data_IF_700851672502
#
_entry.id   IF_700851672502
#
_cell.length_a   1.000
_cell.length_b   1.000
_cell.length_c   1.000
_cell.angle_alpha   90.00
_cell.angle_beta   90.00
_cell.angle_gamma   90.00
#
_symmetry.space_group_name_H-M   'P 1'
#
loop_
_entity.id
_entity.type
_entity.pdbx_description
1 polymer ?
#
# COMPACT_ATOMS: atom_id res chain seq x y z
N UNK A 1 -15.57 5.15 -7.50
CA UNK A 1 -14.40 6.00 -7.80
C UNK A 1 -13.76 6.24 -8.78
N UNK A 2 -13.63 7.74 -9.04
CA UNK A 2 -12.78 8.48 -10.42
C UNK A 2 -11.25 7.50 -10.24
N UNK A 3 -10.68 6.94 -11.34
CA UNK A 3 -9.05 6.26 -11.31
C UNK A 3 -8.71 7.51 -12.37
N UNK A 4 -7.07 7.94 -11.69
CA UNK A 4 -6.31 8.95 -12.26
C UNK A 4 -6.05 8.41 -13.75
N UNK A 5 -6.45 9.40 -14.84
CA UNK A 5 -5.67 8.66 -16.14
C UNK A 5 -3.93 8.65 -15.48
N UNK A 6 -3.27 8.71 -15.00
CA UNK A 6 -1.80 8.37 -14.53
C UNK A 6 -1.70 6.71 -13.83
N UNK A 7 -2.85 6.70 -13.26
CA UNK A 7 -2.75 5.41 -12.34
C UNK A 7 -2.43 4.15 -13.65
N UNK A 8 -3.48 4.52 -14.39
CA UNK A 8 -3.75 2.86 -15.13
C UNK A 8 -1.92 2.86 -16.28
N UNK A 9 -1.19 3.77 -16.22
CA UNK A 9 -0.52 4.18 -17.69
C UNK A 9 0.70 3.62 -16.70
N UNK A 10 0.65 3.45 -15.39
CA UNK A 10 2.07 3.54 -14.54
C UNK A 10 2.00 2.16 -13.60
N UNK A 11 0.53 1.54 -12.86
CA UNK A 11 0.59 0.59 -12.64
C UNK A 11 1.13 -0.40 -12.67
N UNK A 12 1.59 -1.26 -13.96
CA UNK A 12 1.81 -2.48 -14.08
C UNK A 12 3.62 -1.64 -14.25
N UNK A 13 4.28 -1.04 -15.06
CA UNK A 13 5.64 -0.54 -15.08
C UNK A 13 5.99 -0.35 -13.81
N UNK A 14 5.00 -0.05 -12.85
CA UNK A 14 5.67 -0.01 -11.44
C UNK A 14 6.13 -0.97 -10.91
N UNK A 15 4.57 -1.92 -10.97
CA UNK A 15 4.94 -3.35 -9.95
C UNK A 15 5.87 -3.74 -10.53
N UNK A 16 6.13 -4.06 -12.09
CA UNK A 16 7.34 -4.93 -12.57
C UNK A 16 9.16 -4.26 -12.04
N UNK A 17 8.71 -2.99 -11.94
CA UNK A 17 10.24 -2.61 -11.43
C UNK A 17 10.08 -2.96 -9.99
N UNK A 18 9.53 -2.94 -9.16
CA UNK A 18 9.06 -3.33 -7.48
C UNK A 18 9.19 -4.83 -7.34
N UNK A 19 8.79 -5.56 -8.21
CA UNK A 19 9.25 -7.13 -7.84
C UNK A 19 10.35 -7.60 -8.43
N UNK A 20 11.12 -6.82 -9.95
CA UNK A 20 12.81 -7.15 -9.83
C UNK A 20 13.24 -6.69 -9.05
N UNK A 21 13.45 -5.29 -7.65
CA UNK A 21 14.28 -5.48 -7.21
C UNK A 21 13.36 -6.98 -5.59
N UNK A 22 12.72 -7.30 -5.58
CA UNK A 22 12.28 -7.86 -4.64
C UNK A 22 11.15 -7.86 -3.76
N UNK A 23 10.24 -6.83 -3.98
CA UNK A 23 9.25 -5.90 -3.11
C UNK A 23 8.20 -6.86 -3.02
N UNK A 24 8.09 -8.54 -4.39
CA UNK A 24 6.66 -8.55 -4.10
C UNK A 24 7.16 -10.10 -2.95
N UNK A 25 8.27 -10.44 -2.80
CA UNK A 25 8.60 -10.81 -1.63
C UNK A 25 9.24 -10.63 -0.43
N UNK A 26 8.70 -9.26 0.03
CA UNK A 26 8.94 -9.03 1.12
C UNK A 26 7.90 -8.86 2.08
N UNK A 27 7.67 -9.05 3.38
CA UNK A 27 6.97 -9.87 4.22
C UNK A 27 6.05 -8.47 4.41
N UNK A 28 6.56 -7.64 4.77
CA UNK A 28 5.95 -5.78 5.32
C UNK A 28 6.82 -4.55 4.43
N UNK A 29 5.70 -3.66 3.91
CA UNK A 29 6.03 -2.81 2.85
C UNK A 29 5.27 -1.64 3.79
N UNK A 30 5.90 -0.60 3.55
CA UNK A 30 5.35 0.78 4.42
C UNK A 30 5.44 1.80 2.67
N UNK A 31 3.92 2.43 2.64
CA UNK A 31 3.41 3.46 1.18
C UNK A 31 3.70 4.08 2.12
N UNK A 32 4.18 5.34 1.55
CA UNK A 32 4.56 6.91 1.75
C UNK A 32 3.54 7.65 0.68
N UNK A 33 2.88 8.13 0.97
CA UNK A 33 1.71 8.60 -0.06
C UNK A 33 0.73 8.14 -0.87
N UNK A 34 -0.17 7.29 0.14
CA UNK A 34 -0.83 6.44 -0.79
C UNK A 34 -2.10 6.88 -1.29
N UNK A 35 -2.10 8.02 -1.22
CA UNK A 35 -3.10 9.32 -2.25
C UNK A 35 -4.42 8.49 -1.91
N UNK A 36 -5.13 8.13 -3.03
CA UNK A 36 -6.72 7.87 -3.33
C UNK A 36 -6.85 6.02 -2.82
N UNK A 37 -5.36 5.44 -2.60
CA UNK A 37 -5.02 4.20 -2.83
C UNK A 37 -4.88 3.13 -3.57
N UNK A 38 -4.93 3.57 -4.58
CA UNK A 38 -5.63 2.90 -5.83
C UNK A 38 -4.00 1.91 -6.13
N UNK A 39 -2.73 2.16 -5.94
CA UNK A 39 -1.39 1.70 -5.89
C UNK A 39 -1.72 0.22 -5.26
N UNK A 40 -1.60 0.76 -3.64
CA UNK A 40 -1.42 -0.34 -2.51
C UNK A 40 -2.63 -1.66 -2.67
N UNK A 41 -3.86 -1.27 -3.15
CA UNK A 41 -4.80 -2.09 -3.19
C UNK A 41 -4.55 -3.10 -4.86
N UNK A 42 -4.01 -2.68 -5.79
CA UNK A 42 -3.63 -2.99 -6.55
C UNK A 42 -2.15 -4.14 -6.57
N UNK A 43 -1.28 -3.60 -6.08
CA UNK A 43 0.17 -4.59 -5.59
C UNK A 43 -0.42 -5.51 -4.89
N UNK A 44 -1.05 -4.91 -3.53
CA UNK A 44 -2.02 -6.35 -2.74
C UNK A 44 -3.03 -7.45 -3.71
N UNK A 45 -3.46 -6.90 -4.38
CA UNK A 45 -4.10 -8.21 -5.11
C UNK A 45 -3.23 -8.75 -5.98
N UNK A 46 -2.29 -8.16 -6.43
CA UNK A 46 -0.84 -8.97 -7.51
C UNK A 46 0.24 -10.02 -6.78
N UNK A 47 0.49 -9.56 -5.34
CA UNK A 47 1.49 -10.17 -4.43
C UNK A 47 1.00 -10.76 -3.81
N UNK A 48 1.25 -12.05 -3.45
CA UNK A 48 0.94 -12.91 -2.48
C UNK A 48 1.53 -12.70 -0.81
N UNK A 49 2.66 -12.12 -0.53
CA UNK A 49 3.17 -12.51 0.47
C UNK A 49 3.45 -11.03 1.29
N UNK A 50 3.18 -9.74 0.48
CA UNK A 50 3.51 -8.57 1.32
C UNK A 50 2.02 -7.85 2.19
N UNK A 51 2.39 -7.84 3.48
CA UNK A 51 1.29 -6.58 4.16
C UNK A 51 1.80 -5.34 3.87
N UNK A 52 0.84 -4.63 3.71
CA UNK A 52 0.95 -3.22 3.75
C UNK A 52 0.08 -2.52 4.40
N UNK A 53 1.08 -1.53 4.63
CA UNK A 53 1.08 -0.18 5.66
C UNK A 53 0.94 1.51 4.85
N UNK A 54 -0.49 1.63 4.60
CA UNK A 54 -0.23 2.93 3.59
C UNK A 54 -0.25 4.02 4.27
N UNK A 55 0.07 5.25 4.02
CA UNK A 55 0.76 6.42 4.56
C UNK A 55 -0.04 7.38 4.00
N UNK A 56 -0.32 8.70 4.66
CA UNK A 56 -0.37 10.22 4.07
C UNK A 56 -0.46 10.96 5.20
N UNK A 57 -0.02 12.32 4.10
CA UNK A 57 -0.62 13.76 5.76
C UNK A 57 -1.90 13.97 5.36
N UNK A 58 -2.57 13.24 4.23
CA UNK A 58 -3.94 13.97 4.26
C UNK A 58 -5.04 12.68 5.02
N UNK A 59 -6.09 13.53 5.95
CA UNK A 59 -6.58 12.89 6.44
C UNK A 59 -8.16 12.14 5.08
N UNK A 60 -8.22 12.73 4.05
CA UNK A 60 -9.18 12.55 2.99
C UNK A 60 -8.09 11.61 2.19
N UNK A 61 -7.00 11.08 2.36
CA UNK A 61 -6.21 10.06 1.47
C UNK A 61 -6.73 8.64 2.63
N UNK A 62 -6.40 8.92 3.67
CA UNK A 62 -6.18 7.57 4.61
C UNK A 62 -8.04 7.31 4.26
N UNK A 63 -9.32 8.13 4.71
CA UNK A 63 -10.39 7.77 4.42
C UNK A 63 -10.36 6.63 3.16
N UNK A 64 -9.91 7.22 1.21
CA UNK A 64 -10.24 6.94 0.61
C UNK A 64 -9.78 5.43 0.41
N UNK A 65 -8.49 5.35 1.24
CA UNK A 65 -7.70 4.62 0.61
C UNK A 65 -8.20 3.42 1.95
N UNK A 66 -8.77 3.59 3.29
CA UNK A 66 -9.47 2.32 4.20
C UNK A 66 -10.74 1.83 3.22
N UNK A 67 -11.37 2.80 2.73
CA UNK A 67 -12.59 2.47 1.78
C UNK A 67 -12.47 1.70 0.91
N UNK A 68 -11.46 2.12 0.07
CA UNK A 68 -10.97 1.07 -1.51
C UNK A 68 -10.57 -0.39 -0.93
N UNK A 69 -9.80 -0.16 0.31
CA UNK A 69 -9.12 -1.78 1.02
C UNK A 69 -10.66 -2.38 1.10
N UNK A 70 -11.86 -1.87 2.09
CA UNK A 70 -12.37 -2.53 2.68
C UNK A 70 -13.56 -2.91 1.44
N UNK A 71 -13.58 -2.22 0.30
CA UNK A 71 -14.43 -2.81 -0.69
C UNK A 71 -13.93 -3.66 -1.73
N UNK A 72 -12.08 -3.87 -1.47
CA UNK A 72 -11.38 -4.97 -2.42
C UNK A 72 -11.43 -6.07 -1.30
N UNK A 73 -12.04 -6.17 -0.39
CA UNK A 73 -11.70 -7.36 1.20
C UNK A 73 -10.26 -7.57 1.35
N UNK A 74 -9.51 -6.74 0.98
CA UNK A 74 -7.94 -6.73 1.22
C UNK A 74 -7.68 -6.00 3.07
N UNK A 75 -8.56 -5.50 3.17
CA UNK A 75 -8.62 -4.49 4.43
C UNK A 75 -8.20 -5.26 5.78
N UNK A 76 -7.45 -5.09 6.36
CA UNK A 76 -6.79 -6.46 7.87
C UNK A 76 -6.10 -7.32 7.42
N UNK A 77 -6.75 -7.66 5.97
CA UNK A 77 -5.78 -8.90 5.58
C UNK A 77 -4.86 -9.03 5.01
N UNK A 78 -4.59 -8.10 4.06
CA UNK A 78 -3.52 -7.59 3.41
C UNK A 78 -3.20 -6.28 3.37
N UNK A 79 -3.98 -5.38 3.67
CA UNK A 79 -3.69 -3.99 3.65
C UNK A 79 -4.07 -3.58 4.88
N UNK A 80 -3.26 -3.03 5.95
CA UNK A 80 -2.96 -2.32 7.09
C UNK A 80 -4.63 -1.22 7.13
N UNK A 81 -4.82 -0.27 8.14
CA UNK A 81 -5.05 0.80 8.78
C UNK A 81 -4.27 1.74 7.97
N UNK A 82 -4.60 2.87 7.09
CA UNK A 82 -3.83 4.22 6.85
C UNK A 82 -3.73 4.71 7.75
N UNK A 83 -2.62 4.86 7.60
CA UNK A 83 -1.69 5.63 9.14
C UNK A 83 -2.11 7.30 8.87
N UNK A 84 -1.52 8.10 9.62
CA UNK A 84 -1.06 9.64 9.33
C UNK A 84 0.51 9.74 9.07
N UNK A 85 1.30 10.29 8.20
CA UNK A 85 2.33 10.47 8.12
C UNK A 85 2.68 11.50 7.27
N UNK A 86 3.33 12.23 8.03
CA UNK A 86 4.16 13.87 7.31
C UNK A 86 5.70 13.53 7.33
N UNK A 87 5.84 13.57 5.79
CA UNK A 87 7.36 12.80 5.24
C UNK A 87 8.15 14.14 5.80
N UNK A 88 7.59 15.05 6.01
CA UNK A 88 8.61 16.75 6.32
C UNK A 88 8.72 16.35 7.82
N UNK A 89 8.35 15.64 8.53
CA UNK A 89 8.31 15.61 10.11
C UNK A 89 9.29 15.00 10.91
N UNK A 90 10.08 15.43 11.67
CA UNK A 90 11.14 14.39 11.84
C UNK A 90 11.16 13.22 12.43
N UNK A 91 9.57 12.68 13.18
CA UNK A 91 9.36 11.59 13.60
C UNK A 91 7.90 10.98 13.36
N UNK A 92 7.95 10.11 12.72
CA UNK A 92 6.24 9.19 12.38
C UNK A 92 5.68 8.25 13.30
N UNK A 93 5.70 8.47 14.50
CA UNK A 93 4.85 8.04 15.32
C UNK A 93 3.90 6.91 15.56
N UNK A 94 3.08 6.78 13.91
CA UNK A 94 2.44 5.91 13.76
C UNK A 94 2.49 4.54 12.94
N UNK A 95 4.15 4.72 12.61
CA UNK A 95 4.84 3.52 12.33
C UNK A 95 6.32 3.32 12.59
N UNK A 96 6.78 4.02 13.27
CA UNK A 96 7.65 4.34 14.17
C UNK A 96 8.61 3.10 15.03
N UNK A 97 9.22 2.22 14.38
CA UNK A 97 10.05 0.79 15.69
C UNK A 97 11.08 0.78 15.44
N UNK A 98 11.36 -0.47 15.93
CA UNK A 98 13.12 -0.86 15.69
C UNK A 98 12.78 -2.51 15.35
N UNK A 99 13.16 -2.75 14.16
CA UNK A 99 13.22 -2.29 13.16
C UNK A 99 11.88 -3.26 12.18
N UNK A 100 10.87 -2.29 12.07
CA UNK A 100 9.63 -2.81 11.09
C UNK A 100 10.09 -2.40 9.56
N UNK A 101 9.71 -3.00 8.73
CA UNK A 101 9.30 -2.90 6.96
C UNK A 101 10.46 -3.62 6.37
N UNK A 102 10.41 -4.30 5.66
CA UNK A 102 11.46 -4.64 4.89
C UNK A 102 11.31 -4.18 3.57
N UNK A 103 10.56 -3.24 2.90
CA UNK A 103 10.60 -2.55 2.23
C UNK A 103 9.88 -0.81 2.23
N UNK A 104 10.08 -0.25 2.06
CA UNK A 104 9.44 1.55 1.65
C UNK A 104 9.24 1.89 -0.01
N UNK A 105 8.37 1.96 0.22
CA UNK A 105 7.90 2.97 -1.62
C UNK A 105 7.44 3.84 -1.25
N UNK A 106 7.25 4.71 -2.62
CA UNK A 106 6.57 6.44 -2.74
C UNK A 106 6.24 6.43 -4.13
N UNK A 107 5.21 7.12 -4.33
CA UNK A 107 4.75 7.32 -6.15
C UNK A 107 4.46 8.40 -6.21
N UNK A 108 5.54 9.17 -6.93
CA UNK A 108 4.59 10.81 -6.93
C UNK A 108 4.83 11.40 -5.81
N UNK A 109 5.54 11.11 -5.13
CA UNK A 109 5.56 12.24 -3.58
C UNK A 109 7.18 13.21 -3.37
N UNK A 110 7.96 12.99 -3.90
CA UNK A 110 9.45 13.96 -4.08
C UNK A 110 9.13 14.63 -4.73
N UNK A 111 8.74 15.12 -5.73
CA UNK A 111 8.48 16.25 -6.67
C UNK A 111 7.18 17.18 -6.01
N UNK A 112 6.79 16.25 -5.36
CA UNK A 112 5.49 17.22 -5.00
C UNK A 112 5.90 18.07 -3.17
N UNK A 113 6.45 17.39 -2.27
CA UNK A 113 6.91 17.67 -1.24
C UNK A 113 8.18 18.46 -1.47
N UNK A 114 8.21 19.83 -0.44
CA UNK A 114 9.29 20.48 -0.33
C UNK A 114 10.95 20.11 -0.54
N UNK A 115 11.58 21.14 -0.78
CA UNK A 115 12.71 20.29 -1.03
C UNK A 115 13.46 20.72 0.33
N UNK A 116 12.94 21.37 0.88
CA UNK A 116 13.75 21.13 2.02
C UNK A 116 13.72 19.83 3.02
N UNK A 117 12.07 19.31 3.05
CA UNK A 117 12.07 18.16 3.90
C UNK A 117 12.54 16.88 3.02
N UNK A 118 13.46 17.23 2.08
CA UNK A 118 14.22 15.60 1.51
C UNK A 118 15.54 15.41 2.72
N UNK A 119 16.20 15.72 3.37
CA UNK A 119 16.60 15.41 4.46
C UNK A 119 15.60 14.31 5.36
N UNK A 120 14.84 15.26 6.04
CA UNK A 120 13.34 14.46 6.97
C UNK A 120 12.90 13.07 6.24
N UNK A 121 12.12 13.16 4.80
CA UNK A 121 12.42 12.19 4.34
C UNK A 121 13.08 10.49 4.33
N UNK A 122 14.66 11.39 3.77
CA UNK A 122 15.67 10.07 3.77
C UNK A 122 15.63 9.68 5.58
N UNK A 123 15.67 10.64 5.81
CA UNK A 123 16.16 10.27 7.50
C UNK A 123 15.10 9.21 8.09
N UNK A 124 13.82 9.57 7.96
CA UNK A 124 12.39 9.12 8.35
C UNK A 124 13.05 7.18 7.87
N UNK A 125 12.71 7.40 6.37
CA UNK A 125 13.06 6.09 5.56
C UNK A 125 14.28 5.36 6.11
N UNK A 126 15.42 6.11 6.17
CA UNK A 126 16.48 4.86 6.88
C UNK A 126 16.16 4.49 8.72
N UNK A 127 15.19 5.23 9.48
CA UNK A 127 15.24 4.59 10.67
C UNK A 127 13.95 3.93 10.36
N UNK A 128 13.26 3.60 9.61
CA UNK A 128 12.10 2.84 9.47
C UNK A 128 12.36 1.63 8.36
N UNK A 129 13.52 1.34 8.06
CA UNK A 129 13.86 -0.23 7.14
C UNK A 129 14.96 -0.94 8.24
N UNK A 130 14.46 -2.22 8.17
CA UNK A 130 15.63 -2.65 8.58
C UNK A 130 16.23 -3.28 7.73
N UNK A 131 18.10 -3.81 8.43
CA UNK A 131 18.75 -3.50 7.60
C UNK A 131 18.93 -4.28 6.43
N UNK A 132 19.44 -3.86 5.08
CA UNK A 132 19.67 -5.09 3.77
C UNK A 132 17.84 -4.55 3.36
N UNK A 133 16.95 -3.62 4.14
CA UNK A 133 15.59 -3.45 3.50
C UNK A 133 15.75 -2.62 1.95
N UNK A 134 14.75 -2.38 1.49
CA UNK A 134 14.83 -1.81 0.13
C UNK A 134 13.55 -0.24 0.43
N UNK A 135 14.29 0.36 -0.06
CA UNK A 135 13.73 1.65 -0.47
C UNK A 135 13.40 1.97 -2.33
N UNK A 136 11.81 2.20 -2.67
CA UNK A 136 11.61 2.54 -3.80
C UNK A 136 10.94 3.42 -4.08
N UNK A 137 11.60 4.47 -5.22
CA UNK A 137 11.14 5.95 -5.17
C UNK A 137 10.33 5.86 -6.95
N UNK A 138 9.24 5.92 -6.98
CA UNK A 138 8.59 6.28 -8.57
C UNK A 138 8.63 7.49 -8.81
N UNK A 139 9.32 8.27 -9.25
CA UNK A 139 9.07 9.89 -9.73
C UNK A 139 9.75 10.33 -10.79
N UNK A 140 10.64 11.33 -11.19
CA UNK A 140 10.71 12.27 -12.38
C UNK A 140 11.99 12.85 -11.63
N UNK A 141 13.21 12.36 -12.09
CA UNK A 141 14.71 12.67 -11.73
C UNK A 141 15.78 14.12 -12.94
N UNK A 142 16.35 14.91 -12.52
CA UNK A 142 17.22 15.10 -12.89
C UNK A 142 18.65 14.39 -12.39
N UNK A 143 19.41 14.14 -13.92
CA UNK A 143 20.54 13.54 -13.81
C UNK A 143 21.52 14.12 -13.98
N UNK A 144 22.72 14.94 -13.54
CA UNK A 144 23.79 15.90 -13.66
C UNK A 144 22.97 17.25 -14.25
N UNK A 145 21.82 17.45 -13.81
CA UNK A 145 21.71 18.78 -13.75
C UNK A 145 20.39 18.75 -15.02
N UNK A 146 20.17 17.98 -15.87
CA UNK A 146 19.62 17.38 -16.99
C UNK A 146 18.11 16.87 -17.02
N UNK A 147 17.57 16.96 -17.06
CA UNK A 147 15.95 16.61 -17.35
C UNK A 147 15.81 15.73 -17.85
N UNK A 148 15.33 14.50 -17.67
CA UNK A 148 14.99 12.93 -18.29
C UNK A 148 13.92 13.63 -19.22
N UNK A 149 14.11 13.84 -20.82
CA UNK A 149 13.16 13.75 -21.94
C UNK A 149 12.44 15.47 -22.03
N UNK A 150 11.88 15.61 -22.68
CA UNK A 150 11.82 17.08 -23.02
C UNK A 150 10.45 17.64 -22.22
N UNK A 151 9.72 16.80 -22.04
CA UNK A 151 8.38 17.19 -21.29
C UNK A 151 8.64 17.77 -19.59
N UNK A 152 10.01 17.19 -19.06
CA UNK A 152 9.63 17.07 -17.36
C UNK A 152 10.29 18.44 -16.74
N UNK A 153 10.46 19.24 -17.82
CA UNK A 153 11.83 20.51 -17.61
C UNK A 153 9.74 21.36 -17.50
N UNK A 154 9.04 21.03 -18.23
CA UNK A 154 7.47 22.46 -18.12
C UNK A 154 6.62 21.42 -16.86
N UNK A 155 6.85 20.45 -16.51
CA UNK A 155 6.23 19.47 -15.32
C UNK A 155 6.82 20.32 -14.18
N UNK A 156 8.10 20.29 -14.16
CA UNK A 156 9.19 20.97 -13.02
C UNK A 156 8.38 22.64 -13.04
N UNK A 157 8.65 22.98 -13.91
CA UNK A 157 7.99 24.69 -13.39
C UNK A 157 6.36 24.47 -13.16
N UNK A 158 5.71 24.02 -14.39
CA UNK A 158 4.28 23.67 -13.54
C UNK A 158 4.21 23.38 -11.76
N UNK A 159 4.65 22.92 -11.26
CA UNK A 159 4.63 21.79 -9.99
C UNK A 159 5.00 23.26 -9.12
N UNK A 160 6.11 23.77 -9.24
CA UNK A 160 6.86 25.16 -8.85
C UNK A 160 5.40 26.07 -8.53
N UNK A 161 5.11 26.16 -9.77
CA UNK A 161 4.12 27.17 -9.79
C UNK A 161 2.79 27.10 -9.37
N UNK A 162 2.47 26.05 -8.73
CA UNK A 162 1.67 24.90 -7.93
C UNK A 162 2.49 25.25 -6.04
N UNK A 163 3.26 25.76 -5.90
CA UNK A 163 4.00 25.94 -4.59
C UNK A 163 4.81 24.37 -4.30
N UNK A 164 4.61 23.39 -5.34
CA UNK A 164 5.44 21.98 -4.90
C UNK A 164 6.88 21.84 -5.35
N UNK A 165 7.46 21.13 -4.58
CA UNK A 165 8.89 21.24 -4.21
C UNK A 165 9.39 21.11 -6.26
N UNK A 166 8.92 20.84 -7.23
CA UNK A 166 9.36 20.35 -8.13
C UNK A 166 10.40 19.07 -8.66
N UNK A 167 10.67 18.69 -9.59
CA UNK A 167 11.70 17.43 -10.13
C UNK A 167 13.40 17.65 -9.26
N UNK A 168 13.51 16.59 -8.41
CA UNK A 168 14.43 16.53 -7.30
C UNK A 168 15.44 15.99 -8.45
N UNK A 169 16.97 16.74 -7.91
CA UNK A 169 18.35 15.90 -8.55
C UNK A 169 18.22 14.43 -7.79
N UNK A 170 19.06 13.59 -8.48
CA UNK A 170 18.97 12.41 -7.89
C UNK A 170 20.80 12.44 -7.05
N UNK A 171 21.36 13.63 -7.47
CA UNK A 171 22.59 13.73 -6.75
C UNK A 171 22.09 14.31 -5.22
N UNK A 172 21.53 15.13 -5.25
CA UNK A 172 20.77 15.66 -3.72
C UNK A 172 20.35 14.61 -2.67
N UNK A 173 19.47 13.79 -3.71
CA UNK A 173 18.77 12.74 -2.98
C UNK A 173 19.65 11.55 -2.66
N UNK A 174 20.74 11.19 -3.14
CA UNK A 174 21.61 10.37 -3.01
C UNK A 174 22.27 10.72 -2.09
N UNK A 175 22.77 12.19 -2.38
CA UNK A 175 23.61 12.81 -0.84
C UNK A 175 22.59 12.32 0.35
N UNK A 176 21.50 12.73 1.10
CA UNK A 176 20.56 12.66 1.70
C UNK A 176 20.15 11.10 2.01
N UNK A 177 19.95 10.16 1.47
CA UNK A 177 20.20 8.82 1.28
C UNK A 177 21.64 8.07 1.86
N UNK A 178 22.54 8.28 1.55
CA UNK A 178 23.47 8.25 2.48
C UNK A 178 23.79 8.46 3.73
N UNK A 179 23.65 10.23 3.92
CA UNK A 179 23.51 10.49 5.64
C UNK A 179 22.39 9.72 6.28
N UNK A 180 21.44 8.84 5.18
CA UNK A 180 19.91 8.02 6.44
C UNK A 180 20.71 6.60 6.72
N UNK A 181 22.27 6.18 5.99
CA UNK A 181 22.34 4.54 5.96
C UNK A 181 21.69 4.06 4.30
N UNK A 182 21.56 4.48 3.84
CA UNK A 182 20.86 3.84 2.60
C UNK A 182 22.21 3.96 1.33
N UNK A 183 21.32 3.48 0.55
CA UNK A 183 23.22 3.11 -0.41
C UNK A 183 22.04 3.03 -2.03
N UNK A 184 21.95 3.93 -2.76
CA UNK A 184 21.20 3.61 -4.14
C UNK A 184 21.75 2.41 -5.29
N UNK A 185 21.06 1.55 -5.81
CA UNK A 185 21.52 0.07 -6.12
C UNK A 185 20.99 -0.29 -7.48
N UNK A 186 19.78 0.79 -8.03
CA UNK A 186 19.53 0.39 -9.53
C UNK A 186 18.53 1.94 -9.90
N UNK A 187 18.89 2.14 -10.98
CA UNK A 187 17.82 3.06 -11.77
C UNK A 187 17.36 2.62 -12.83
N UNK A 188 16.06 2.27 -12.83
CA UNK A 188 14.81 1.66 -13.89
C UNK A 188 14.65 2.49 -14.27
N UNK A 189 14.47 3.06 -15.73
CA UNK A 189 14.14 4.05 -16.67
C UNK A 189 12.20 3.20 -17.29
N UNK A 190 11.41 4.10 -16.73
CA UNK A 190 9.80 3.61 -17.19
C UNK A 190 9.12 4.54 -17.99
N UNK A 191 8.10 4.06 -18.31
CA UNK A 191 7.72 5.22 -19.33
C UNK A 191 7.14 6.50 -18.98
N UNK A 192 6.98 7.42 -19.98
CA UNK A 192 6.98 8.64 -19.60
C UNK A 192 7.92 9.75 -18.98
N UNK A 193 9.19 8.62 -18.87
CA UNK A 193 10.34 9.69 -18.83
C UNK A 193 10.07 9.74 -17.63
N UNK A 194 9.57 8.57 -16.48
CA UNK A 194 9.78 8.56 -14.95
C UNK A 194 10.77 7.70 -14.68
N UNK A 195 11.16 7.42 -13.67
CA UNK A 195 12.25 6.71 -12.98
C UNK A 195 11.75 5.70 -11.79
N UNK A 196 12.17 4.69 -11.58
CA UNK A 196 11.96 3.69 -9.81
C UNK A 196 13.45 3.65 -9.86
N UNK A 197 14.02 4.11 -8.69
CA UNK A 197 14.95 4.62 -8.13
C UNK A 197 14.83 3.80 -6.67
N UNK A 198 15.91 2.73 -6.78
CA UNK A 198 16.31 2.24 -5.50
C UNK A 198 17.60 1.98 -4.92
N UNK A 199 17.45 2.25 -3.57
CA UNK A 199 17.78 2.32 -2.66
C UNK A 199 18.10 1.01 -1.28
N UNK A 200 19.06 0.43 -0.58
CA UNK A 200 18.91 -0.31 0.23
C UNK A 200 19.62 0.03 1.55
N UNK A 201 18.95 -0.30 2.21
CA UNK A 201 19.62 0.32 3.85
C UNK A 201 20.87 -0.69 4.24
N UNK A 202 21.71 0.08 4.15
CA UNK A 202 23.40 -0.40 4.66
C UNK A 202 22.64 -1.35 5.63
N UNK A 203 23.31 -2.01 5.88
CA UNK A 203 23.29 -3.36 7.34
C UNK A 203 24.11 -2.80 8.15
N UNK A 204 24.18 -2.44 9.61
CA UNK A 204 24.00 -2.01 10.37
C UNK A 204 23.78 -3.01 11.62
N UNK A 205 23.33 -3.97 11.80
CA UNK A 205 23.56 -4.91 12.81
C UNK A 205 21.57 -5.99 12.59
N UNK A 206 21.71 -6.55 13.30
CA UNK A 206 20.43 -7.89 13.15
C UNK A 206 18.90 -7.44 14.00
N UNK A 207 18.16 -8.08 13.35
CA UNK A 207 16.86 -7.56 13.42
C UNK A 207 16.67 -7.93 15.06
N UNK A 208 16.00 -7.38 15.58
CA UNK A 208 15.75 -7.58 17.36
C UNK A 208 14.64 -8.48 17.65
N UNK A 209 14.38 -8.84 18.99
CA UNK A 209 12.82 -9.44 19.20
C UNK A 209 11.77 -8.26 19.28
N UNK A 210 12.09 -7.07 19.80
CA UNK A 210 11.03 -6.18 19.90
C UNK A 210 10.79 -5.69 18.86
N UNK A 211 11.63 -5.94 17.37
CA UNK A 211 11.12 -5.64 16.12
C UNK A 211 9.72 -6.89 15.74
N UNK A 212 10.15 -7.73 16.15
CA UNK A 212 8.78 -8.62 15.24
C UNK A 212 7.86 -8.56 16.69
N UNK A 213 8.04 -8.39 17.56
CA UNK A 213 6.63 -8.20 18.69
C UNK A 213 5.95 -6.92 17.99
N UNK A 214 6.89 -5.85 17.18
CA UNK A 214 5.83 -4.54 17.06
C UNK A 214 5.28 -4.77 15.67
N UNK A 215 5.87 -5.51 14.94
CA UNK A 215 5.03 -6.57 13.37
C UNK A 215 3.87 -7.31 14.12
N UNK A 216 3.62 -8.10 14.87
CA UNK A 216 3.20 -8.77 15.53
C UNK A 216 1.77 -7.67 15.73
N UNK A 217 2.24 -6.92 16.32
CA UNK A 217 1.57 -5.67 17.34
C UNK A 217 0.80 -5.38 16.23
N UNK A 218 0.95 -4.86 15.00
CA UNK A 218 0.56 -4.11 14.51
C UNK A 218 -0.57 -5.08 13.18
N UNK A 219 -0.21 -6.15 13.03
CA UNK A 219 -1.05 -7.02 12.38
C UNK A 219 -1.84 -7.13 13.26
N UNK A 220 -1.54 -7.45 14.69
CA UNK A 220 -2.87 -8.43 15.04
C UNK A 220 -4.11 -7.15 15.78
N UNK A 221 -3.14 -5.69 16.18
CA UNK A 221 -4.06 -4.74 16.47
C UNK A 221 -4.96 -4.32 15.60
N UNK A 222 -4.58 -4.63 13.85
CA UNK A 222 -5.66 -4.59 12.86
C UNK A 222 -6.88 -5.61 12.64
N UNK A 223 -6.23 -7.10 13.06
CA UNK A 223 -7.13 -7.86 12.71
C UNK A 223 -8.47 -7.97 14.09
N UNK A 224 -7.65 -7.41 15.31
CA UNK A 224 -9.22 -7.05 16.44
C UNK A 224 -9.86 -5.70 16.16
N UNK A 225 -9.84 -4.85 14.98
CA UNK A 225 -10.31 -3.51 15.21
C UNK A 225 -11.59 -4.40 14.05
N UNK A 226 -10.81 -5.03 13.01
CA UNK A 226 -11.77 -5.56 12.12
C UNK A 226 -13.13 -6.36 12.75
N UNK A 227 -12.96 -7.21 13.46
CA UNK A 227 -13.69 -7.95 14.57
C UNK A 227 -14.74 -7.18 15.58
N UNK A 228 -14.40 -6.16 15.90
CA UNK A 228 -15.06 -5.03 16.57
C UNK A 228 -16.08 -4.62 16.05
N UNK A 229 -15.48 -4.35 14.58
CA UNK A 229 -16.80 -3.94 13.66
C UNK A 229 -17.60 -4.35 12.44
N UNK A 230 -17.46 -6.14 12.52
CA UNK A 230 -18.12 -6.96 11.47
C UNK A 230 -19.78 -6.12 12.46
N UNK A 231 -20.75 -6.23 11.44
CA UNK A 231 -21.70 -6.24 11.55
C UNK A 231 -22.30 -7.55 12.54
N UNK A 232 -23.32 -7.43 13.36
CA UNK A 232 -23.40 -8.35 14.26
C UNK A 232 -24.23 -9.57 13.08
N UNK A 233 -24.01 -10.79 13.50
CA UNK A 233 -24.66 -11.71 12.64
C UNK A 233 -25.93 -11.91 13.06
N UNK A 234 -26.55 -11.76 11.87
CA UNK A 234 -27.82 -11.92 12.07
C UNK A 234 -28.73 -12.83 12.66
N UNK A 235 -29.12 -12.40 13.64
CA UNK A 235 -30.00 -13.18 14.71
C UNK A 235 -30.17 -14.19 13.38
N UNK A 236 -29.73 -15.60 13.92
CA UNK A 236 -30.89 -16.40 12.98
C UNK A 236 -32.12 -16.91 13.40
N UNK A 237 -33.41 -16.99 12.99
CA UNK A 237 -34.93 -16.68 13.55
C UNK A 237 -34.65 -17.54 15.04
N UNK A 238 -35.30 -16.73 16.09
CA UNK A 238 -35.29 -17.64 17.31
C UNK A 238 -35.98 -19.16 16.92
N UNK A 239 -35.97 -19.90 18.02
CA UNK A 239 -37.10 -21.24 18.32
C UNK A 239 -38.07 -20.69 18.42
N UNK A 240 -38.82 -19.39 18.68
CA UNK A 240 -40.05 -19.18 19.14
C UNK A 240 -41.19 -18.87 17.81
N UNK A 241 -39.86 -18.54 16.22
CA UNK A 241 -40.44 -18.09 15.26
C UNK A 241 -40.56 -19.25 14.43
N UNK A 242 -41.00 -20.12 15.07
CA UNK A 242 -41.65 -21.51 14.37
C UNK A 242 -43.37 -21.75 15.38
N UNK A 243 -44.15 -20.87 15.02
CA UNK A 243 -45.45 -21.01 15.58
C UNK A 243 -46.03 -20.81 14.17
N UNK A 244 -45.98 -22.25 13.52
CA UNK A 244 -46.83 -22.73 12.20
C UNK A 244 -47.59 -23.95 11.94
N UNK A 245 -48.64 -24.16 11.88
CA UNK A 245 -49.80 -25.29 11.85
C UNK A 245 -49.33 -26.52 11.55
N UNK A 246 -48.78 -27.51 12.39
CA UNK A 246 -48.77 -28.88 11.30
C UNK A 246 -50.14 -29.04 11.02
N UNK A 247 -50.51 -29.45 8.86
CA UNK A 247 -51.92 -30.21 9.16
C UNK A 247 -52.13 -31.30 9.11
N UNK A 248 -53.11 -31.67 10.19
CA UNK A 248 -53.57 -33.00 10.49
C UNK A 248 -53.81 -33.96 9.26
N UNK A 249 -53.48 -35.29 9.26
CA UNK A 249 -53.86 -35.96 8.00
C UNK A 249 -55.56 -35.99 7.62
N UNK A 250 -55.66 -36.23 6.40
CA UNK A 250 -57.16 -36.39 5.98
C UNK A 250 -56.76 -38.08 5.10
N UNK A 251 -56.94 -39.15 5.28
CA UNK A 251 -57.34 -40.27 4.00
C UNK A 251 -58.09 -40.30 3.27
N UNK A 252 -57.48 -40.44 2.30
CA UNK A 252 -58.74 -41.47 1.34
C UNK A 252 -57.75 -41.44 -0.34
N UNK A 253 -57.48 -42.60 -1.11
CA UNK A 253 -57.92 -42.02 -2.81
C UNK A 253 -56.49 -43.06 -2.89
N UNK A 254 -57.16 -44.45 -3.67
CA UNK A 254 -56.66 -45.54 -4.38
C UNK A 254 -56.29 -44.59 -5.72
N UNK A 255 -55.35 -44.54 -6.54
CA UNK A 255 -55.30 -45.91 -7.55
C UNK A 255 -54.27 -45.31 -9.01
N UNK A 256 -53.56 -46.22 -9.39
CA UNK A 256 -53.01 -46.44 -10.39
C UNK A 256 -52.20 -44.82 -11.34
N UNK A 257 -51.07 -45.02 -12.09
CA UNK A 257 -50.82 -44.69 -13.10
C UNK A 257 -49.03 -44.48 -13.53
N UNK A 258 -48.59 -45.62 -13.88
CA UNK A 258 -47.46 -45.94 -14.97
C UNK A 258 -47.09 -44.76 -15.46
N UNK A 259 -46.28 -44.87 -15.51
CA UNK A 259 -45.00 -45.10 -16.90
C UNK A 259 -43.84 -43.56 -17.16
N UNK A 260 -42.90 -44.46 -17.51
CA UNK A 260 -41.82 -43.28 -18.34
C UNK A 260 -40.54 -42.75 -17.70
N UNK A 261 -39.58 -43.45 -17.89
CA UNK A 261 -38.48 -43.38 -19.09
C UNK A 261 -38.60 -41.83 -19.62
N UNK A 262 -37.05 -41.03 -19.97
CA UNK A 262 -35.62 -41.78 -20.10
C UNK A 262 -34.98 -40.00 -20.26
N UNK A 263 -33.51 -40.11 -19.87
CA UNK A 263 -32.77 -39.67 -20.89
C UNK A 263 -32.72 -38.20 -20.93
N UNK A 264 -31.90 -37.55 -20.47
CA UNK A 264 -30.56 -36.89 -21.28
C UNK A 264 -29.89 -35.48 -20.33
#
# INVERSE_FOLDING_TARGET
MQSSPAFSRNIEPIADAMAAQGFDRCEFLLELGCGPGEHVVEFAKRWEEPFFQPTDCSRAAITSTDLRAREAGLRATRICPARIVDVAEDEWPQVEGDPPYDGIYSINVVHIMAKTAIPSFFAGCGRNLRPGGLLGLYDTWTFDGEFVGPNNQRFDQSLRSQGYGGVSSIEECDQAASKAGLERIDVSYLPANNQFVTYRKIDDGDITPASLEFREAVMRADLQEEDARAPPLPMGPSPDDYTGELPVAGAEGFADGVGGEDDL
#
